data_IF_410452208329
#
_entry.id   IF_410452208329
#
_cell.length_a   1.000
_cell.length_b   1.000
_cell.length_c   1.000
_cell.angle_alpha   90.00
_cell.angle_beta   90.00
_cell.angle_gamma   90.00
#
_symmetry.space_group_name_H-M   'P 1'
#
loop_
_entity.id
_entity.type
_entity.pdbx_description
1 polymer ?
#
# COMPACT_ATOMS: atom_id res chain seq x y z
N UNK A 1 -16.43 -5.81 -2.57
CA UNK A 1 -15.09 -5.89 -1.92
C UNK A 1 -14.10 -5.23 -3.15
N UNK A 2 -13.41 -4.17 -3.10
CA UNK A 2 -12.12 -3.66 -3.47
C UNK A 2 -11.21 -5.14 -2.82
N UNK A 3 -10.67 -6.08 -3.99
CA UNK A 3 -9.46 -7.03 -4.20
C UNK A 3 -8.77 -6.39 -3.24
N UNK A 4 -8.25 -6.39 -1.62
CA UNK A 4 -6.91 -6.07 -1.18
C UNK A 4 -6.14 -6.57 -2.52
N UNK A 5 -4.41 -5.62 -2.57
CA UNK A 5 -3.62 -6.35 -3.46
C UNK A 5 -3.57 -7.59 -3.36
N UNK A 6 -2.94 -8.35 -4.34
CA UNK A 6 -2.74 -9.62 -4.38
C UNK A 6 -1.10 -10.01 -3.49
N UNK A 7 -0.54 -10.95 -2.45
CA UNK A 7 0.75 -10.59 -2.36
C UNK A 7 1.62 -10.79 -3.12
N UNK A 8 1.15 -11.66 -4.51
CA UNK A 8 1.94 -11.53 -5.49
C UNK A 8 2.48 -10.45 -6.18
N UNK A 9 1.28 -9.59 -6.52
CA UNK A 9 1.43 -8.41 -6.99
C UNK A 9 2.27 -7.27 -6.20
N UNK A 10 2.34 -7.21 -4.80
CA UNK A 10 3.32 -5.62 -3.98
C UNK A 10 4.31 -7.10 -3.60
N UNK A 11 4.71 -7.89 -4.17
CA UNK A 11 5.99 -8.36 -4.31
C UNK A 11 6.86 -7.85 -5.79
N UNK A 12 5.93 -8.19 -6.50
CA UNK A 12 6.34 -7.20 -7.87
C UNK A 12 6.77 -6.25 -7.99
N UNK A 13 5.86 -5.17 -7.35
CA UNK A 13 6.00 -3.66 -6.90
C UNK A 13 7.67 -3.21 -6.18
N UNK A 14 8.00 -4.49 -5.46
CA UNK A 14 9.53 -4.14 -4.91
C UNK A 14 10.27 -4.31 -5.56
N UNK A 15 10.23 -5.07 -7.13
CA UNK A 15 11.05 -5.20 -7.84
C UNK A 15 11.15 -4.15 -9.03
N UNK A 16 9.86 -3.04 -8.87
CA UNK A 16 10.20 -1.85 -9.49
C UNK A 16 11.21 -0.80 -9.46
N UNK A 17 11.83 -1.02 -7.91
CA UNK A 17 13.14 0.11 -7.41
C UNK A 17 13.60 0.00 -8.45
N UNK A 18 14.67 1.29 -9.02
CA UNK A 18 15.48 1.35 -9.41
C UNK A 18 16.56 0.72 -9.22
N UNK A 19 17.22 0.65 -7.91
CA UNK A 19 17.98 -0.27 -6.77
C UNK A 19 18.30 -2.03 -7.12
N UNK A 20 16.71 -2.10 -6.92
CA UNK A 20 16.64 -3.25 -6.81
C UNK A 20 16.88 -3.99 -8.30
N UNK A 21 16.22 -3.45 -9.35
CA UNK A 21 16.66 -3.47 -10.75
C UNK A 21 18.13 -3.50 -11.08
N UNK A 22 18.88 -3.02 -10.30
CA UNK A 22 20.84 -2.96 -9.99
C UNK A 22 20.97 -4.43 -10.33
N UNK A 23 20.81 -4.04 -8.59
CA UNK A 23 21.23 -5.42 -8.13
C UNK A 23 21.01 -6.78 -8.85
N UNK A 24 19.29 -6.96 -9.79
CA UNK A 24 19.00 -7.61 -10.46
C UNK A 24 19.91 -7.93 -10.90
N UNK A 25 20.14 -7.21 -12.18
CA UNK A 25 21.01 -7.21 -13.22
C UNK A 25 22.70 -7.80 -13.15
N UNK A 26 22.63 -7.21 -11.64
CA UNK A 26 24.45 -7.60 -11.43
C UNK A 26 24.29 -9.39 -10.98
N UNK A 27 23.22 -9.64 -10.23
CA UNK A 27 23.30 -11.17 -10.06
C UNK A 27 22.93 -12.11 -11.26
N UNK A 28 22.21 -11.05 -12.05
CA UNK A 28 22.04 -12.16 -13.92
C UNK A 28 23.48 -12.49 -14.36
N UNK A 29 24.80 -11.04 -14.11
CA UNK A 29 25.93 -11.20 -15.16
C UNK A 29 26.56 -11.45 -14.29
N UNK A 30 26.54 -11.61 -13.01
CA UNK A 30 27.59 -12.48 -11.87
C UNK A 30 26.79 -14.14 -12.24
N UNK A 31 25.64 -14.48 -12.37
CA UNK A 31 25.53 -16.06 -12.79
C UNK A 31 25.68 -16.17 -14.13
N UNK A 32 25.92 -15.19 -15.12
CA UNK A 32 26.59 -15.49 -16.67
C UNK A 32 27.64 -15.53 -16.43
N UNK A 33 28.50 -15.31 -15.99
CA UNK A 33 30.04 -14.76 -15.53
C UNK A 33 30.32 -16.54 -15.14
N UNK A 34 29.48 -16.75 -14.33
CA UNK A 34 29.77 -18.58 -13.86
C UNK A 34 29.53 -19.50 -14.99
N UNK A 35 28.69 -19.01 -15.51
CA UNK A 35 28.29 -20.37 -16.56
C UNK A 35 28.84 -20.15 -17.75
N UNK A 36 29.91 -18.72 -18.40
CA UNK A 36 30.72 -18.82 -19.35
C UNK A 36 32.45 -18.34 -18.89
N UNK A 37 32.53 -18.87 -18.10
CA UNK A 37 33.85 -18.70 -17.60
C UNK A 37 34.26 -19.74 -17.90
N UNK A 38 35.30 -19.99 -19.16
CA UNK A 38 36.07 -21.59 -20.00
C UNK A 38 36.74 -21.88 -18.92
N UNK A 39 36.30 -22.65 -17.98
CA UNK A 39 37.25 -23.72 -16.72
C UNK A 39 38.01 -24.56 -17.52
N UNK A 40 39.27 -24.29 -17.26
CA UNK A 40 40.13 -25.53 -17.77
C UNK A 40 39.80 -26.89 -17.56
N UNK A 41 39.70 -27.91 -18.11
CA UNK A 41 38.90 -28.97 -18.37
C UNK A 41 39.45 -29.62 -17.06
N UNK A 42 38.58 -29.73 -16.28
CA UNK A 42 38.73 -30.68 -14.59
C UNK A 42 38.34 -30.17 -13.43
N UNK A 43 38.12 -28.38 -13.59
CA UNK A 43 37.87 -27.98 -12.58
C UNK A 43 36.39 -28.25 -12.08
N UNK A 44 36.38 -28.98 -11.01
CA UNK A 44 35.13 -29.08 -10.41
C UNK A 44 34.38 -27.55 -10.01
N UNK A 45 33.06 -27.66 -10.02
CA UNK A 45 31.99 -26.37 -9.79
C UNK A 45 32.04 -26.44 -8.38
N UNK A 46 32.96 -25.47 -7.96
CA UNK A 46 33.23 -25.39 -6.25
C UNK A 46 31.69 -24.27 -6.20
N UNK A 47 31.13 -24.84 -4.57
CA UNK A 47 29.86 -24.06 -4.21
C UNK A 47 29.99 -22.76 -3.74
N UNK A 48 31.51 -22.45 -3.91
CA UNK A 48 32.33 -20.81 -3.73
C UNK A 48 31.76 -20.06 -4.98
N UNK A 49 31.75 -20.26 -6.13
CA UNK A 49 31.37 -19.77 -6.99
C UNK A 49 30.22 -19.03 -7.37
N UNK A 50 29.09 -20.01 -6.59
CA UNK A 50 27.53 -19.56 -6.34
C UNK A 50 27.46 -18.78 -4.97
N UNK A 51 28.28 -18.48 -4.39
CA UNK A 51 27.90 -17.65 -3.08
C UNK A 51 27.83 -16.33 -3.37
N UNK A 52 28.52 -15.59 -4.43
CA UNK A 52 28.03 -14.05 -4.50
C UNK A 52 26.68 -14.44 -5.42
N UNK A 53 26.23 -14.93 -6.64
CA UNK A 53 25.16 -14.56 -6.86
C UNK A 53 23.81 -14.60 -5.82
N UNK A 54 24.46 -15.69 -4.82
CA UNK A 54 23.15 -16.89 -3.80
C UNK A 54 23.01 -15.88 -3.14
N UNK A 55 24.05 -15.07 -2.55
CA UNK A 55 23.86 -13.78 -1.26
C UNK A 55 23.07 -12.35 -2.04
N UNK A 56 23.61 -12.37 -3.44
CA UNK A 56 22.68 -11.17 -3.42
C UNK A 56 20.84 -11.53 -3.84
N UNK A 57 20.74 -12.09 -4.41
CA UNK A 57 19.24 -13.21 -4.59
C UNK A 57 18.74 -13.53 -2.94
N UNK A 58 19.71 -13.83 -2.02
CA UNK A 58 19.33 -13.74 -0.81
C UNK A 58 18.60 -12.02 -0.22
N UNK A 59 19.27 -11.24 -0.24
CA UNK A 59 18.74 -9.96 0.12
C UNK A 59 18.41 -9.62 -0.77
N UNK A 60 18.15 -9.69 -1.88
CA UNK A 60 16.40 -9.43 -2.79
C UNK A 60 15.42 -10.16 -1.88
N UNK A 61 15.44 -11.58 -1.52
CA UNK A 61 14.11 -11.95 -0.79
C UNK A 61 14.18 -11.23 0.05
N UNK A 62 15.02 -10.88 1.26
CA UNK A 62 14.68 -10.53 2.65
C UNK A 62 14.07 -9.28 2.20
N UNK A 63 14.69 -8.41 1.24
CA UNK A 63 13.68 -7.00 1.20
C UNK A 63 12.65 -7.01 0.78
N UNK A 64 11.93 -8.07 -0.32
CA UNK A 64 10.98 -8.31 -0.66
C UNK A 64 9.66 -8.85 0.57
N UNK A 65 10.67 -9.70 1.27
CA UNK A 65 9.24 -10.33 2.49
C UNK A 65 9.33 -8.94 3.74
N UNK A 66 10.66 -8.18 3.49
CA UNK A 66 10.40 -7.24 4.27
C UNK A 66 9.54 -5.81 4.00
N UNK A 67 9.28 -5.40 2.51
CA UNK A 67 8.40 -4.57 1.86
C UNK A 67 7.02 -5.29 2.44
N UNK A 68 6.91 -6.60 1.80
CA UNK A 68 5.63 -7.10 1.84
C UNK A 68 4.70 -6.54 3.19
N UNK A 69 5.58 -7.16 4.65
CA UNK A 69 5.20 -7.28 5.67
C UNK A 69 4.97 -5.56 5.95
N UNK A 70 5.52 -4.61 5.97
CA UNK A 70 5.24 -3.10 5.70
C UNK A 70 4.31 -2.82 5.72
N UNK A 71 3.93 -2.91 4.43
CA UNK A 71 2.82 -2.73 3.15
C UNK A 71 1.37 -3.39 3.87
N UNK A 72 1.53 -4.47 4.41
CA UNK A 72 0.79 -5.37 4.69
C UNK A 72 -0.12 -4.72 6.21
N UNK A 73 1.00 -4.49 7.03
CA UNK A 73 0.52 -3.37 8.39
C UNK A 73 0.15 -2.69 8.47
N UNK A 74 0.12 -1.81 6.90
CA UNK A 74 -0.37 -0.41 7.14
C UNK A 74 -2.04 -0.48 6.39
N UNK A 75 -2.14 -1.82 5.87
CA UNK A 75 -3.80 -2.04 4.86
C UNK A 75 -4.51 -2.57 6.11
N UNK A 76 -3.85 -3.52 7.18
CA UNK A 76 -4.67 -4.20 8.22
C UNK A 76 -4.87 -2.80 9.39
N UNK A 77 -4.79 -1.60 9.30
CA UNK A 77 -4.79 -0.43 10.36
C UNK A 77 -5.49 -0.24 9.80
N UNK A 78 -6.35 0.23 8.11
CA UNK A 78 -6.87 0.50 7.35
C UNK A 78 -8.81 -0.31 7.46
N UNK A 79 -8.08 -1.78 7.73
CA UNK A 79 -9.03 -2.63 7.64
C UNK A 79 -9.93 -2.35 8.98
N UNK A 80 -9.26 -2.40 10.53
CA UNK A 80 -9.14 -2.25 11.55
C UNK A 80 -10.62 -1.19 11.62
N UNK A 81 -10.31 0.13 11.00
CA UNK A 81 -11.33 0.97 10.69
C UNK A 81 -12.67 0.50 10.01
N UNK A 82 -12.42 -0.35 9.46
CA UNK A 82 -13.75 -0.96 8.19
C UNK A 82 -14.66 -1.70 9.29
N UNK A 83 -13.98 -2.41 10.58
CA UNK A 83 -14.35 -3.95 11.27
C UNK A 83 -15.19 -2.59 11.81
N UNK A 84 -15.07 -1.61 12.32
CA UNK A 84 -15.91 -0.66 13.80
C UNK A 84 -17.39 -0.18 12.96
N UNK A 85 -17.41 -0.61 11.53
CA UNK A 85 -18.89 -0.39 11.10
C UNK A 85 -19.82 -1.87 11.55
N UNK A 86 -20.67 -1.41 11.75
CA UNK A 86 -22.09 -2.77 12.47
C UNK A 86 -22.24 -3.60 11.09
N UNK A 87 -22.13 -4.86 11.42
CA UNK A 87 -22.43 -5.77 10.01
C UNK A 87 -23.97 -6.07 10.20
N UNK A 88 -24.47 -5.24 11.08
CA UNK A 88 -26.67 -5.87 10.60
C UNK A 88 -26.72 -4.34 11.12
N UNK A 89 -28.48 -4.35 10.73
CA UNK A 89 -29.13 -3.25 10.98
C UNK A 89 -30.32 -3.83 11.07
N UNK A 90 -31.22 -2.83 11.64
CA UNK A 90 -32.55 -3.37 11.93
C UNK A 90 -33.14 -2.49 10.91
N UNK A 91 -34.17 -3.03 9.91
CA UNK A 91 -34.85 -2.36 8.85
C UNK A 91 -36.15 -2.35 8.58
N UNK A 92 -37.10 -1.69 8.65
CA UNK A 92 -38.44 -1.46 8.23
C UNK A 92 -38.43 -1.29 6.97
N UNK A 93 -38.82 -2.24 5.89
CA UNK A 93 -39.18 -2.38 5.00
C UNK A 93 -40.14 -3.04 4.46
N UNK A 94 -41.21 -3.09 3.44
CA UNK A 94 -42.48 -3.78 2.89
C UNK A 94 -43.54 -3.38 4.46
N UNK A 95 -43.16 -2.74 5.45
CA UNK A 95 -44.17 -2.74 6.81
C UNK A 95 -44.04 -4.03 7.60
N UNK A 96 -42.63 -4.75 7.22
CA UNK A 96 -41.96 -5.58 8.20
C UNK A 96 -40.86 -5.41 8.93
N UNK A 97 -39.98 -5.31 10.00
CA UNK A 97 -38.76 -5.26 10.32
C UNK A 97 -38.50 -6.36 10.21
N UNK A 98 -36.97 -6.24 9.73
CA UNK A 98 -35.88 -7.53 9.43
C UNK A 98 -34.58 -6.78 10.20
N UNK A 99 -34.54 -8.14 11.23
CA UNK A 99 -33.57 -7.81 12.23
C UNK A 99 -31.99 -8.23 11.71
N UNK A 100 -31.94 -8.92 10.18
CA UNK A 100 -31.03 -9.56 10.31
C UNK A 100 -30.54 -8.35 8.40
N UNK A 101 -30.19 -7.75 8.49
CA UNK A 101 -30.20 -6.83 7.33
C UNK A 101 -29.14 -6.37 7.30
N UNK A 102 -28.74 -6.58 6.19
CA UNK A 102 -26.78 -6.42 6.00
C UNK A 102 -26.91 -4.74 5.73
N UNK A 103 -25.82 -4.11 6.63
CA UNK A 103 -26.13 -2.78 7.06
C UNK A 103 -25.46 -2.42 5.41
N UNK A 104 -24.52 -2.19 4.68
CA UNK A 104 -23.99 -2.49 3.56
C UNK A 104 -25.01 -2.81 2.25
N UNK A 105 -26.46 -3.08 2.68
CA UNK A 105 -27.52 -2.93 1.21
C UNK A 105 -28.29 -1.33 1.80
N UNK A 106 -27.49 -1.05 3.18
CA UNK A 106 -28.74 -0.09 3.27
C UNK A 106 -28.49 1.27 2.29
N UNK A 107 -29.62 1.87 2.01
CA UNK A 107 -29.84 3.29 1.49
C UNK A 107 -30.38 4.15 2.12
N UNK A 108 -29.75 5.72 1.86
CA UNK A 108 -30.91 6.55 1.78
C UNK A 108 -32.34 6.41 2.09
N UNK A 109 -32.91 6.87 3.10
CA UNK A 109 -34.23 6.44 3.05
C UNK A 109 -34.76 5.81 3.70
N UNK A 110 -34.00 4.20 3.87
CA UNK A 110 -34.25 3.54 4.84
C UNK A 110 -34.56 3.74 6.51
N UNK A 111 -35.65 3.21 6.84
CA UNK A 111 -36.00 3.49 8.11
C UNK A 111 -35.60 2.28 8.91
N UNK A 112 -34.39 3.10 9.93
CA UNK A 112 -33.45 2.03 10.70
C UNK A 112 -34.38 2.11 12.39
N UNK A 113 -33.92 0.89 13.19
CA UNK A 113 -34.23 1.04 14.38
C UNK A 113 -32.88 0.99 15.18
N UNK A 114 -32.34 1.63 16.30
CA UNK A 114 -31.16 1.96 17.18
C UNK A 114 -31.91 1.43 18.66
N UNK A 115 -31.14 0.76 19.36
CA UNK A 115 -31.35 0.28 20.65
C UNK A 115 -30.22 0.08 21.27
N UNK A 116 -30.67 0.38 22.77
CA UNK A 116 -28.97 -0.07 23.33
C UNK A 116 -28.36 -1.42 22.82
N UNK A 117 -27.31 -1.21 23.34
CA UNK A 117 -25.61 -1.97 22.61
C UNK A 117 -25.69 -1.99 21.42
N UNK A 118 -26.47 -2.11 20.19
CA UNK A 118 -26.52 -1.53 18.77
C UNK A 118 -25.88 -0.78 18.58
N UNK A 119 -24.99 -1.09 17.57
CA UNK A 119 -23.99 -0.05 16.65
C UNK A 119 -24.57 0.91 15.42
N UNK A 120 -24.98 2.00 15.49
CA UNK A 120 -25.13 2.40 14.49
C UNK A 120 -25.18 2.18 13.17
N UNK A 121 -25.79 1.67 12.34
CA UNK A 121 -24.76 1.64 10.89
C UNK A 121 -24.59 2.29 9.83
N UNK A 122 -25.24 3.59 9.67
CA UNK A 122 -25.35 4.70 8.96
C UNK A 122 -26.23 6.05 9.35
N UNK A 123 -25.42 6.91 9.25
CA UNK A 123 -25.45 8.27 9.67
C UNK A 123 -27.24 8.59 9.25
N UNK A 124 -28.29 8.51 10.41
CA UNK A 124 -29.69 8.75 10.21
C UNK A 124 -30.20 9.86 11.45
N UNK A 125 -30.96 10.60 10.54
CA UNK A 125 -31.50 11.59 11.57
C UNK A 125 -33.02 10.53 12.16
N UNK A 126 -32.95 10.99 13.55
CA UNK A 126 -34.20 10.15 14.77
C UNK A 126 -35.44 11.17 14.08
N UNK A 127 -36.30 10.34 14.06
CA UNK A 127 -37.66 10.48 13.73
C UNK A 127 -38.70 10.23 15.12
N UNK A 128 -38.21 9.19 16.04
CA UNK A 128 -39.25 8.86 17.03
C UNK A 128 -38.18 8.23 17.53
N UNK A 129 -38.80 8.74 18.85
CA UNK A 129 -38.24 8.16 20.46
C UNK A 129 -39.45 7.05 20.73
N UNK A 130 -38.75 6.06 20.88
CA UNK A 130 -39.34 4.63 21.50
C UNK A 130 -39.09 4.56 23.11
N UNK A 131 -38.12 5.77 23.86
CA UNK A 131 -38.39 5.76 25.06
C UNK A 131 -38.10 7.11 25.49
N UNK A 132 -37.90 7.36 26.60
CA UNK A 132 -38.12 8.83 27.15
C UNK A 132 -36.66 9.31 26.54
N UNK A 133 -35.66 8.96 26.10
CA UNK A 133 -34.56 9.98 26.17
C UNK A 133 -33.89 8.25 25.57
N UNK A 134 -32.77 8.79 24.40
CA UNK A 134 -31.80 7.75 23.46
C UNK A 134 -30.11 8.56 24.11
N UNK A 135 -29.24 7.81 24.36
CA UNK A 135 -28.12 8.04 24.49
C UNK A 135 -27.08 7.41 23.54
N UNK A 136 -26.37 8.22 23.20
CA UNK A 136 -24.86 7.70 22.26
C UNK A 136 -23.66 7.86 23.09
N UNK A 137 -22.65 6.97 22.61
CA UNK A 137 -21.53 7.27 22.79
C UNK A 137 -20.75 7.62 21.20
N UNK A 138 -19.94 9.04 21.55
CA UNK A 138 -19.37 9.71 20.31
C UNK A 138 -18.19 9.75 20.83
N UNK A 139 -17.39 9.02 21.15
CA UNK A 139 -15.96 9.32 21.43
C UNK A 139 -14.98 8.80 20.11
N UNK A 140 -15.86 7.72 19.16
CA UNK A 140 -14.68 7.59 17.92
C UNK A 140 -15.28 8.72 17.19
N UNK A 141 -15.82 9.54 17.33
CA UNK A 141 -16.01 10.97 15.96
C UNK A 141 -15.75 11.78 16.71
N UNK A 142 -16.09 12.28 18.22
CA UNK A 142 -15.41 13.68 18.76
C UNK A 142 -14.49 13.72 19.82
N UNK A 143 -14.16 12.60 20.12
CA UNK A 143 -13.03 12.70 21.32
C UNK A 143 -13.30 12.64 22.91
N UNK A 144 -14.76 12.52 22.49
CA UNK A 144 -15.57 12.69 24.06
C UNK A 144 -16.59 11.56 24.41
N UNK A 145 -15.62 11.26 25.54
CA UNK A 145 -16.45 9.50 26.61
C UNK A 145 -17.58 9.97 26.98
N UNK A 146 -18.30 11.18 27.25
CA UNK A 146 -19.52 10.76 27.52
C UNK A 146 -20.75 11.07 26.55
N UNK A 147 -21.78 10.19 27.10
CA UNK A 147 -23.18 9.89 26.14
C UNK A 147 -23.79 11.05 25.98
N UNK A 148 -24.05 11.29 24.90
CA UNK A 148 -24.77 12.62 24.39
C UNK A 148 -26.61 12.01 24.21
N UNK A 149 -27.27 12.63 24.68
CA UNK A 149 -28.86 12.67 24.72
C UNK A 149 -28.98 13.10 22.80
N UNK A 150 -29.88 12.31 22.17
CA UNK A 150 -30.64 12.59 21.32
C UNK A 150 -31.96 12.75 21.21
N UNK A 151 -32.64 13.87 19.82
CA UNK A 151 -34.01 14.41 20.50
C UNK A 151 -34.21 14.81 18.40
N UNK A 152 -35.56 14.96 18.41
CA UNK A 152 -36.03 14.54 17.18
C UNK A 152 -36.19 16.45 16.64
N UNK A 153 -36.34 16.94 17.67
CA UNK A 153 -36.60 18.65 16.94
C UNK A 153 -34.88 18.80 16.26
N UNK A 154 -35.33 20.04 15.58
CA UNK A 154 -34.89 20.43 14.09
C UNK A 154 -33.79 21.47 14.72
N UNK A 155 -32.58 21.45 14.47
CA UNK A 155 -31.48 22.31 14.63
C UNK A 155 -31.72 23.34 13.14
N UNK A 156 -31.55 24.76 14.23
CA UNK A 156 -31.74 25.65 13.32
C UNK A 156 -30.21 26.28 12.83
N UNK A 157 -29.54 25.20 13.11
CA UNK A 157 -27.87 26.02 12.64
C UNK A 157 -27.19 25.12 11.07
N UNK A 158 -27.94 25.84 9.80
CA UNK A 158 -27.08 24.43 8.97
C UNK A 158 -25.73 23.98 9.18
N UNK A 159 -24.64 24.62 10.13
CA UNK A 159 -23.28 24.63 10.15
C UNK A 159 -22.90 24.20 11.69
N UNK A 160 -23.75 23.63 12.34
CA UNK A 160 -23.70 22.97 13.53
C UNK A 160 -22.49 22.02 13.25
N UNK A 161 -21.48 21.93 14.57
CA UNK A 161 -20.58 21.02 14.98
C UNK A 161 -21.24 20.04 15.30
N UNK A 162 -20.47 18.80 14.32
CA UNK A 162 -20.92 17.42 15.23
C UNK A 162 -21.35 17.03 16.20
N UNK A 163 -20.94 17.80 17.21
CA UNK A 163 -21.49 17.70 18.79
C UNK A 163 -23.23 18.04 19.20
N UNK A 164 -23.00 19.07 17.97
CA UNK A 164 -24.33 19.73 18.89
C UNK A 164 -25.86 19.05 17.78
N UNK A 165 -25.33 18.86 16.90
CA UNK A 165 -26.02 17.51 16.01
C UNK A 165 -27.13 16.72 16.80
N UNK A 166 -28.08 17.18 17.90
CA UNK A 166 -28.73 16.16 18.78
C UNK A 166 -29.48 15.53 18.17
N UNK A 167 -29.96 15.70 17.01
CA UNK A 167 -31.01 15.12 16.38
C UNK A 167 -30.70 13.88 15.21
N UNK A 168 -28.84 13.89 15.10
CA UNK A 168 -28.74 12.96 14.42
C UNK A 168 -28.00 12.46 14.97
N UNK A 169 -28.13 10.34 14.14
CA UNK A 169 -27.00 9.51 14.93
C UNK A 169 -26.11 9.11 13.97
N UNK A 170 -25.15 9.20 14.12
CA UNK A 170 -23.27 8.78 13.27
C UNK A 170 -23.16 7.14 13.51
N UNK A 171 -22.79 6.64 12.03
CA UNK A 171 -22.56 6.03 11.62
C UNK A 171 -21.39 5.08 12.34
N UNK A 172 -21.31 3.89 13.37
CA UNK A 172 -19.57 3.88 13.82
C UNK A 172 -20.07 4.24 15.62
N UNK A 173 -20.73 5.07 15.92
CA UNK A 173 -21.53 5.39 17.16
C UNK A 173 -22.55 4.14 17.94
N UNK A 174 -22.03 4.19 19.29
CA UNK A 174 -23.23 3.36 20.03
C UNK A 174 -23.93 3.65 20.93
N UNK A 175 -25.00 2.91 20.67
CA UNK A 175 -26.05 3.31 21.77
C UNK A 175 -26.21 3.08 23.22
N UNK A 176 -25.93 3.75 24.11
CA UNK A 176 -25.48 3.55 25.53
C UNK A 176 -27.05 2.94 26.33
N UNK A 177 -28.02 3.90 25.73
CA UNK A 177 -28.94 3.77 26.59
C UNK A 177 -30.33 4.24 25.75
N UNK A 178 -31.37 3.59 25.54
CA UNK A 178 -33.24 3.54 25.54
C UNK A 178 -33.02 2.96 23.73
N UNK A 179 -34.28 3.75 22.86
CA UNK A 179 -34.34 3.15 21.70
C UNK A 179 -35.10 4.30 20.73
N UNK A 180 -34.44 4.36 19.52
CA UNK A 180 -35.34 5.37 18.76
C UNK A 180 -35.60 4.67 17.19
N UNK A 181 -36.20 5.40 16.23
CA UNK A 181 -36.67 4.89 15.01
C UNK A 181 -36.30 6.20 14.33
N UNK A 182 -34.94 6.56 13.14
CA UNK A 182 -34.65 6.98 12.39
C UNK A 182 -34.54 6.35 10.99
N UNK A 183 -34.55 7.59 10.09
CA UNK A 183 -34.26 7.38 9.01
C UNK A 183 -32.75 7.90 8.31
N UNK A 184 -32.43 6.67 7.39
CA UNK A 184 -30.87 6.76 6.73
C UNK A 184 -30.65 8.14 6.26
N UNK A 185 -29.71 9.14 6.14
CA UNK A 185 -29.25 10.38 5.53
C UNK A 185 -28.30 10.08 4.17
N UNK A 186 -27.07 9.62 5.14
CA UNK A 186 -25.88 9.27 3.99
C UNK A 186 -25.57 7.60 4.36
N UNK A 187 -24.99 7.11 3.83
CA UNK A 187 -23.68 5.80 3.77
C UNK A 187 -22.93 5.87 3.38
N UNK A 188 -22.12 4.36 3.26
CA UNK A 188 -20.60 4.65 3.03
C UNK A 188 -19.85 5.82 3.41
N UNK A 189 -19.37 6.01 1.84
CA UNK A 189 -17.90 7.42 2.23
C UNK A 189 -18.49 8.96 2.30
N UNK A 190 -20.07 8.64 1.92
CA UNK A 190 -20.54 10.18 2.46
C UNK A 190 -21.68 9.72 3.99
N UNK A 191 -20.83 9.40 4.68
CA UNK A 191 -21.46 9.02 6.37
C UNK A 191 -20.05 10.25 6.97
N UNK A 192 -20.39 10.80 7.84
CA UNK A 192 -19.27 11.39 8.92
C UNK A 192 -17.87 10.61 9.15
N UNK A 193 -18.52 9.16 9.64
CA UNK A 193 -16.92 8.45 9.40
C UNK A 193 -16.35 8.05 8.45
N UNK A 194 -17.14 7.94 7.42
CA UNK A 194 -16.82 7.91 5.78
C UNK A 194 -16.04 9.13 5.32
N UNK A 195 -16.15 10.05 5.28
CA UNK A 195 -15.10 11.36 4.87
C UNK A 195 -13.92 11.47 6.16
N UNK A 196 -13.93 10.99 6.79
CA UNK A 196 -13.05 11.20 7.79
C UNK A 196 -12.13 9.85 7.31
N UNK A 197 -12.87 8.55 7.04
CA UNK A 197 -11.73 7.22 6.33
C UNK A 197 -11.15 7.97 4.46
N UNK A 198 -12.30 8.74 3.92
CA UNK A 198 -11.45 9.41 2.44
C UNK A 198 -10.76 10.20 2.91
N UNK A 199 -10.56 11.23 3.35
CA UNK A 199 -9.36 12.18 4.61
C UNK A 199 -8.35 11.61 4.67
N UNK A 200 -8.45 10.48 5.34
CA UNK A 200 -6.89 9.65 6.13
C UNK A 200 -7.00 8.75 4.74
N UNK A 201 -7.70 8.27 3.66
CA UNK A 201 -6.84 7.70 2.26
C UNK A 201 -6.81 8.50 1.35
N UNK A 202 -7.36 9.59 1.60
CA UNK A 202 -6.40 10.86 0.37
C UNK A 202 -5.27 11.04 0.90
N UNK A 203 -4.76 10.96 2.48
CA UNK A 203 -3.45 11.75 3.04
C UNK A 203 -3.01 10.41 2.72
N UNK A 204 -2.96 9.19 3.19
CA UNK A 204 -2.37 8.49 2.68
C UNK A 204 -1.84 8.26 0.91
N UNK A 205 -2.94 8.74 0.43
CA UNK A 205 -1.96 8.62 -1.60
C UNK A 205 -1.26 9.64 -1.71
N UNK A 206 -1.17 10.87 -0.68
CA UNK A 206 -0.78 11.52 -0.74
C UNK A 206 0.22 11.98 0.23
N UNK A 207 0.44 10.53 0.78
CA UNK A 207 2.03 10.38 1.20
C UNK A 207 3.29 10.83 0.34
N UNK A 208 3.71 12.11 0.31
CA UNK A 208 4.40 12.78 0.15
C UNK A 208 5.37 12.25 0.66
N UNK A 209 6.60 11.28 -0.19
CA UNK A 209 7.87 10.28 0.31
C UNK A 209 8.14 11.36 1.83
N UNK A 210 8.56 10.35 2.89
CA UNK A 210 9.14 11.37 3.91
C UNK A 210 10.11 12.15 3.58
N UNK A 211 10.71 13.30 4.24
CA UNK A 211 11.94 14.62 3.87
C UNK A 211 12.83 13.71 4.17
N UNK A 212 13.31 12.53 4.73
CA UNK A 212 14.00 11.32 4.99
C UNK A 212 14.34 10.51 3.52
N UNK A 213 13.05 9.60 3.23
CA UNK A 213 13.01 8.72 1.92
C UNK A 213 13.30 9.87 0.54
N UNK A 214 12.85 10.92 0.70
CA UNK A 214 13.29 11.84 -0.59
C UNK A 214 14.56 12.22 -0.70
N UNK A 215 14.91 12.25 0.47
CA UNK A 215 16.71 11.90 0.49
C UNK A 215 17.34 10.98 -0.02
N UNK A 216 17.50 9.77 0.40
CA UNK A 216 18.02 8.43 0.31
C UNK A 216 17.65 8.30 -1.22
N UNK A 217 16.43 8.73 -2.03
CA UNK A 217 15.75 8.32 -3.08
C UNK A 217 16.69 9.23 -4.35
N UNK A 218 16.84 10.35 -3.99
CA UNK A 218 18.05 11.56 -4.31
C UNK A 218 19.59 11.18 -4.33
N UNK A 219 19.98 10.27 -3.22
CA UNK A 219 21.55 9.56 -3.14
C UNK A 219 21.36 8.20 -3.63
N UNK A 220 20.30 7.42 -4.18
CA UNK A 220 20.16 6.48 -4.52
C UNK A 220 20.40 6.73 -6.45
N UNK A 221 19.87 7.74 -6.55
CA UNK A 221 19.88 8.15 -8.21
C UNK A 221 20.96 8.89 -8.25
N UNK A 222 21.76 9.54 -7.61
CA UNK A 222 22.99 10.20 -7.75
C UNK A 222 24.56 8.75 -7.33
N UNK A 223 24.15 7.37 -6.89
CA UNK A 223 25.00 6.54 -6.84
C UNK A 223 24.74 5.95 -7.76
N UNK A 224 23.39 5.86 -8.35
CA UNK A 224 23.14 5.20 -9.95
C UNK A 224 23.94 5.97 -11.02
N UNK A 225 23.87 7.17 -11.13
CA UNK A 225 24.34 7.97 -11.88
C UNK A 225 26.15 7.96 -11.87
N UNK A 226 26.61 8.09 -10.55
CA UNK A 226 28.21 7.68 -10.37
C UNK A 226 28.73 6.16 -10.62
N UNK A 227 27.79 5.12 -10.54
CA UNK A 227 28.15 4.14 -10.71
C UNK A 227 28.28 3.94 -12.53
N UNK A 228 26.96 4.44 -13.02
CA UNK A 228 26.99 4.42 -14.62
C UNK A 228 27.77 5.35 -14.85
N UNK A 229 28.45 5.94 -14.63
CA UNK A 229 29.55 6.95 -15.34
C UNK A 229 30.99 6.34 -15.14
N UNK A 230 31.15 5.36 -14.01
CA UNK A 230 32.45 4.85 -13.30
C UNK A 230 32.72 3.57 -14.64
N UNK A 231 31.55 2.43 -14.57
CA UNK A 231 31.36 1.77 -15.49
C UNK A 231 31.78 2.56 -17.24
N UNK A 232 31.32 3.22 -17.40
CA UNK A 232 31.64 3.60 -18.91
C UNK A 232 32.69 3.91 -19.03
N UNK A 233 33.48 5.04 -17.95
CA UNK A 233 34.75 5.22 -17.90
C UNK A 233 35.48 3.97 -18.12
N UNK A 234 35.84 3.01 -17.28
CA UNK A 234 36.25 1.71 -17.20
C UNK A 234 36.01 1.01 -18.55
N UNK A 235 34.87 0.82 -18.94
CA UNK A 235 34.57 0.19 -20.60
C UNK A 235 35.58 1.53 -21.69
N UNK A 236 35.63 2.47 -21.77
CA UNK A 236 36.22 3.52 -22.48
C UNK A 236 37.85 3.13 -22.34
N UNK A 237 38.23 2.88 -21.06
CA UNK A 237 39.65 3.04 -20.97
C UNK A 237 40.21 1.48 -21.74
N UNK A 238 39.33 0.44 -20.87
CA UNK A 238 39.28 -1.05 -21.64
C UNK A 238 38.89 -1.14 -23.12
N UNK A 239 38.07 -0.76 -23.49
CA UNK A 239 38.31 -0.63 -24.96
C UNK A 239 39.23 -0.90 -26.06
N UNK A 240 40.13 -0.47 -25.61
CA UNK A 240 41.37 -0.85 -26.53
C UNK A 240 41.47 -2.27 -26.08
N UNK A 241 41.76 -3.15 -24.81
CA UNK A 241 42.22 -4.49 -24.79
C UNK A 241 41.08 -5.29 -24.86
N UNK A 242 39.66 -4.77 -24.91
CA UNK A 242 38.55 -5.86 -25.48
C UNK A 242 38.54 -5.91 -27.27
N UNK A 243 38.87 -5.02 -27.86
CA UNK A 243 38.80 -5.09 -29.41
C UNK A 243 39.59 -5.47 -29.72
N UNK A 244 40.23 -6.22 -30.25
CA UNK A 244 42.02 -6.78 -31.24
C UNK A 244 41.56 -6.12 -32.65
N UNK A 245 41.53 -5.08 -33.25
CA UNK A 245 41.95 -4.99 -34.31
C UNK A 245 43.38 -5.21 -35.27
N UNK A 246 43.27 -6.54 -36.05
CA UNK A 246 44.20 -7.00 -36.92
C UNK A 246 44.32 -6.10 -38.01
N UNK A 247 45.35 -5.12 -38.56
CA UNK A 247 45.45 -4.81 -39.65
C UNK A 247 46.17 -5.34 -41.02
N UNK A 248 45.12 -6.00 -41.62
CA UNK A 248 46.10 -6.18 -43.15
C UNK A 248 47.16 -5.04 -43.49
N UNK A 249 48.09 -5.17 -44.09
CA UNK A 249 49.57 -4.23 -44.87
C UNK A 249 48.73 -4.00 -46.32
N UNK A 250 47.88 -2.78 -46.26
CA UNK A 250 47.94 -2.20 -47.24
C UNK A 250 46.32 -1.67 -47.84
N UNK A 251 45.46 -1.90 -46.94
CA UNK A 251 43.70 -1.35 -47.09
C UNK A 251 42.99 -1.31 -46.08
N UNK A 252 42.20 -0.31 -45.99
CA UNK A 252 41.76 0.54 -44.89
C UNK A 252 40.23 0.58 -44.67
N UNK A 253 39.82 -1.30 -44.84
CA UNK A 253 38.67 -1.81 -44.35
C UNK A 253 40.06 -3.16 -43.44
N UNK A 254 38.88 -2.93 -42.13
CA UNK A 254 38.95 -4.07 -41.50
C UNK A 254 37.68 -5.09 -41.51
N UNK A 255 38.71 -6.21 -41.25
CA UNK A 255 37.73 -7.78 -41.79
C UNK A 255 37.61 -8.51 -40.97
N UNK A 256 38.04 -8.26 -39.54
CA UNK A 256 38.20 -9.34 -38.20
C UNK A 256 37.79 -8.20 -36.96
N UNK A 257 36.65 -8.37 -36.43
CA UNK A 257 36.41 -7.74 -35.16
C UNK A 257 35.99 -9.16 -33.93
N UNK A 258 36.88 -9.92 -33.60
CA UNK A 258 37.51 -10.44 -32.63
C UNK A 258 37.01 -9.75 -30.89
N UNK A 259 35.71 -10.38 -30.48
CA UNK A 259 35.24 -9.66 -29.13
C UNK A 259 36.12 -10.51 -27.71
N UNK A 260 36.98 -10.45 -27.41
CA UNK A 260 37.60 -11.17 -26.37
C UNK A 260 36.74 -11.21 -25.04
N UNK A 261 35.78 -11.76 -24.67
CA UNK A 261 35.12 -11.81 -23.67
C UNK A 261 36.29 -12.75 -22.00
N UNK A 262 37.03 -13.10 -22.54
CA UNK A 262 37.76 -13.89 -21.35
C UNK A 262 39.16 -12.75 -20.18
N UNK A 263 39.08 -11.59 -21.37
CA UNK A 263 39.93 -10.73 -20.54
C UNK A 263 39.01 -9.85 -19.94
N UNK A 264 37.79 -9.71 -19.91
CA UNK A 264 36.59 -8.97 -19.69
C UNK A 264 36.48 -9.39 -18.05
N UNK A 265 36.52 -10.52 -18.07
CA UNK A 265 36.07 -11.74 -17.00
C UNK A 265 37.39 -10.92 -15.89
N UNK A 266 38.64 -11.48 -16.44
CA UNK A 266 39.72 -11.35 -15.50
C UNK A 266 39.98 -9.78 -14.90
N UNK A 267 39.89 -8.93 -15.44
CA UNK A 267 39.93 -7.32 -15.07
C UNK A 267 38.48 -7.01 -14.69
N UNK A 268 37.27 -7.46 -14.76
CA UNK A 268 36.38 -7.31 -13.56
C UNK A 268 36.56 -8.19 -12.24
N UNK A 269 37.40 -9.11 -12.09
CA UNK A 269 37.16 -9.45 -10.79
C UNK A 269 38.82 -8.95 -10.01
N UNK A 270 39.27 -8.41 -10.34
CA UNK A 270 40.52 -7.48 -9.44
C UNK A 270 39.74 -6.33 -9.16
#
# INVERSE_FOLDING_TARGET
KEDGKPLWKLVLEQFDDALVKILLAAAAVSFALVWVEDRAPGAPIDLVDFVEPGVILLILILNAIVGVWQESNAENALEALKEMQSDTARVLRDGKWDHAFQARDLVPGDVVEVRTGDRVPADARVVTLKTATIRLEQASLTGESVAVNKDIDAIDDPDAELQAKGCMLFGGTAASQGACVAIVTHTGMRTEIGKIQAQIQAASEEEEDTPLKQKLDRFGDQLTWGIGLVCLFVWLMNYQFFISWKRAPGSFVPYDVEFNFAKCTFYFKI
#
